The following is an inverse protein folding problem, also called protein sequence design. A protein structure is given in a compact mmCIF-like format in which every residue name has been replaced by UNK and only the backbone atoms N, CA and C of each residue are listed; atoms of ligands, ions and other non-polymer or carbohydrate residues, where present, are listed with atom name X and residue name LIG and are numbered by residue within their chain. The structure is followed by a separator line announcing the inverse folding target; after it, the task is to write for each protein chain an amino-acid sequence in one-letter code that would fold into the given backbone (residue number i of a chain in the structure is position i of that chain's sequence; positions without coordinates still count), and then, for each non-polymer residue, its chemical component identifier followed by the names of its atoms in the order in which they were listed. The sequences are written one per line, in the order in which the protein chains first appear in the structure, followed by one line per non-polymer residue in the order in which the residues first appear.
data_IF_103983443398
#
_entry.id   IF_103983443398
#
_cell.length_a   1.000
_cell.length_b   1.000
_cell.length_c   1.000
_cell.angle_alpha   90.00
_cell.angle_beta   90.00
_cell.angle_gamma   90.00
#
_symmetry.space_group_name_H-M   'P 1'
#
loop_
_entity.id
_entity.type
_entity.pdbx_description
1 polymer ?
#
# COMPACT_ATOMS: atom_id res chain seq x y z
N UNK A 1 -14.48 -5.47 -12.57
CA UNK A 1 -14.04 -6.70 -13.50
C UNK A 1 -12.69 -6.73 -13.94
N UNK A 2 -12.55 -6.28 -14.85
CA UNK A 2 -11.29 -5.74 -15.62
C UNK A 2 -9.97 -5.65 -14.80
N UNK A 3 -9.98 -4.26 -14.49
CA UNK A 3 -9.34 -3.49 -13.46
C UNK A 3 -9.06 -4.59 -12.54
N UNK A 4 -9.76 -5.41 -11.68
CA UNK A 4 -9.37 -6.73 -11.22
C UNK A 4 -8.25 -7.68 -11.48
N UNK A 5 -8.68 -8.22 -12.56
CA UNK A 5 -7.84 -9.26 -13.58
C UNK A 5 -6.50 -8.51 -13.99
N UNK A 6 -6.92 -7.26 -14.47
CA UNK A 6 -5.00 -6.14 -14.00
C UNK A 6 -4.57 -6.34 -12.84
N UNK A 7 -4.90 -5.87 -12.45
CA UNK A 7 -4.44 -5.61 -10.74
C UNK A 7 -3.58 -7.10 -10.45
N UNK A 8 -4.96 -8.08 -10.14
CA UNK A 8 -4.04 -9.21 -10.61
C UNK A 8 -2.78 -10.17 -10.97
N UNK A 9 -2.69 -9.75 -12.14
CA UNK A 9 -1.79 -9.98 -13.12
C UNK A 9 -0.53 -9.34 -12.72
N UNK A 10 -0.61 -7.83 -12.63
CA UNK A 10 0.57 -7.43 -12.26
C UNK A 10 1.28 -7.80 -10.74
N UNK A 11 0.15 -8.09 -9.74
CA UNK A 11 0.32 -8.58 -8.63
C UNK A 11 1.16 -10.07 -8.19
N UNK A 12 0.75 -11.03 -9.02
CA UNK A 12 1.28 -12.39 -9.51
C UNK A 12 2.46 -12.15 -10.71
N UNK A 13 2.78 -11.46 -11.09
CA UNK A 13 4.17 -11.43 -11.95
C UNK A 13 4.84 -10.75 -11.20
N UNK A 14 4.59 -10.01 -10.04
CA UNK A 14 5.75 -9.49 -8.80
C UNK A 14 6.02 -10.58 -7.94
N UNK A 15 4.80 -11.12 -7.80
CA UNK A 15 5.27 -12.08 -6.47
C UNK A 15 5.66 -13.07 -6.98
N UNK A 16 5.60 -13.73 -8.21
CA UNK A 16 6.15 -14.80 -8.66
C UNK A 16 7.73 -14.74 -9.40
N UNK A 17 8.17 -13.55 -9.94
CA UNK A 17 9.17 -13.06 -10.57
C UNK A 17 9.65 -11.41 -9.74
N UNK A 18 9.88 -11.93 -8.77
CA UNK A 18 9.88 -10.81 -7.88
C UNK A 18 11.81 -10.34 -8.27
N UNK A 19 11.91 -9.15 -8.92
CA UNK A 19 13.34 -8.56 -9.02
C UNK A 19 14.19 -8.11 -8.28
N UNK A 20 15.03 -8.99 -8.29
CA UNK A 20 16.26 -8.94 -6.96
C UNK A 20 16.34 -10.17 -6.38
N UNK A 21 17.06 -10.04 -5.10
CA UNK A 21 17.11 -10.86 -4.05
C UNK A 21 15.86 -10.59 -2.89
N UNK A 22 14.76 -11.47 -2.99
CA UNK A 22 14.01 -11.62 -1.99
C UNK A 22 14.34 -12.28 -0.81
N UNK A 23 15.21 -12.56 -0.63
CA UNK A 23 15.34 -13.85 0.90
C UNK A 23 15.67 -13.11 1.85
N UNK A 24 16.62 -12.16 1.57
CA UNK A 24 17.54 -10.73 2.42
C UNK A 24 18.46 -11.91 2.82
N UNK A 25 18.86 -13.03 2.77
CA UNK A 25 19.27 -13.94 3.21
C UNK A 25 20.59 -13.57 3.94
N UNK A 26 21.72 -12.51 2.96
CA UNK A 26 22.75 -11.81 3.94
C UNK A 26 22.59 -11.14 5.01
N UNK A 27 21.17 -10.61 5.22
CA UNK A 27 20.72 -10.05 6.54
C UNK A 27 20.53 -10.90 8.13
N UNK A 28 20.09 -11.95 7.60
CA UNK A 28 19.91 -13.16 8.35
C UNK A 28 21.26 -13.71 8.55
N UNK A 29 22.00 -13.73 7.89
CA UNK A 29 23.44 -14.53 8.20
C UNK A 29 23.72 -13.22 9.55
N UNK A 30 23.79 -12.16 8.60
CA UNK A 30 25.05 -11.08 9.40
C UNK A 30 24.38 -10.94 11.34
N UNK A 31 22.87 -11.19 10.71
CA UNK A 31 21.99 -11.05 12.27
C UNK A 31 22.55 -12.65 13.24
N UNK A 32 22.69 -13.50 12.69
CA UNK A 32 22.87 -14.63 13.20
C UNK A 32 24.63 -14.62 13.85
N UNK A 33 25.30 -13.77 12.79
CA UNK A 33 27.27 -13.81 12.97
C UNK A 33 26.81 -12.56 14.23
N UNK A 34 25.90 -11.69 14.09
CA UNK A 34 26.28 -10.76 15.40
C UNK A 34 26.10 -10.89 16.95
N UNK A 35 25.12 -12.39 16.52
CA UNK A 35 24.66 -12.70 18.16
C UNK A 35 25.15 -13.79 18.57
N UNK A 36 26.17 -14.01 18.03
CA UNK A 36 26.92 -14.98 18.29
C UNK A 36 28.35 -14.59 18.28
N UNK A 37 28.72 -13.23 18.47
CA UNK A 37 29.93 -12.86 18.22
C UNK A 37 29.83 -12.31 20.03
N UNK A 38 30.81 -13.48 21.03
CA UNK A 38 30.92 -12.91 22.39
C UNK A 38 32.03 -11.71 22.53
N UNK A 39 32.47 -10.98 21.80
CA UNK A 39 33.47 -9.95 21.73
C UNK A 39 33.21 -9.00 20.16
N UNK A 40 32.18 -8.05 19.85
CA UNK A 40 31.77 -7.61 18.94
C UNK A 40 33.30 -6.97 18.39
N UNK A 41 34.01 -6.16 18.63
CA UNK A 41 35.09 -5.54 18.24
C UNK A 41 36.07 -6.91 17.46
N UNK A 42 36.24 -7.83 18.43
CA UNK A 42 37.44 -8.59 17.90
C UNK A 42 36.64 -9.71 16.41
N UNK A 43 35.48 -9.81 16.21
CA UNK A 43 34.85 -9.94 14.86
C UNK A 43 34.42 -9.07 14.03
N UNK A 44 34.40 -7.63 14.44
CA UNK A 44 34.26 -6.79 13.68
C UNK A 44 36.08 -6.62 13.15
N UNK A 45 36.60 -6.46 13.29
CA UNK A 45 38.57 -7.13 12.74
C UNK A 45 38.66 -8.47 12.35
N UNK A 46 38.40 -9.27 12.72
CA UNK A 46 38.70 -10.55 12.28
C UNK A 46 37.65 -11.01 10.80
N UNK A 47 36.21 -10.11 10.65
CA UNK A 47 35.77 -10.55 9.56
C UNK A 47 35.04 -9.26 8.99
N UNK A 48 35.62 -8.61 7.78
CA UNK A 48 35.49 -7.97 6.92
C UNK A 48 33.71 -8.07 7.13
N UNK A 49 32.56 -6.96 7.51
CA UNK A 49 31.57 -6.98 7.51
C UNK A 49 30.96 -7.30 6.25
N UNK A 50 29.74 -8.63 6.49
CA UNK A 50 29.52 -9.47 5.02
C UNK A 50 28.99 -7.90 4.36
N UNK A 51 28.64 -7.05 3.23
CA UNK A 51 27.95 -6.74 3.38
C UNK A 51 26.27 -6.44 2.79
N UNK A 52 25.77 -6.39 4.02
CA UNK A 52 24.52 -6.27 4.47
C UNK A 52 23.51 -5.97 3.24
N UNK A 53 23.58 -5.08 2.71
CA UNK A 53 22.84 -4.14 1.80
C UNK A 53 23.64 -4.55 0.15
N UNK A 54 23.01 -5.99 -0.14
CA UNK A 54 23.59 -6.20 -1.73
C UNK A 54 22.86 -5.38 -2.62
N UNK A 55 23.83 -5.32 -3.77
CA UNK A 55 22.96 -4.61 -5.12
C UNK A 55 21.54 -5.55 -5.13
N UNK A 56 21.27 -6.80 -5.25
CA UNK A 56 20.13 -7.41 -5.02
C UNK A 56 18.91 -7.49 -4.27
N UNK A 57 19.46 -6.68 -3.49
CA UNK A 57 18.40 -6.49 -2.24
C UNK A 57 18.02 -4.87 -2.21
N UNK A 58 18.83 -4.13 -3.18
CA UNK A 58 18.62 -2.69 -3.38
C UNK A 58 17.63 -2.69 -4.60
N UNK A 59 17.92 -3.76 -5.46
CA UNK A 59 16.90 -3.81 -6.57
C UNK A 59 15.83 -4.83 -6.28
N UNK A 60 15.39 -5.31 -5.79
CA UNK A 60 14.30 -6.04 -4.77
C UNK A 60 13.63 -4.44 -3.89
N UNK A 61 13.97 -4.29 -2.85
CA UNK A 61 13.16 -2.59 -2.32
C UNK A 61 13.01 -1.86 -3.13
N UNK A 62 13.81 -1.53 -4.50
CA UNK A 62 13.14 -0.23 -5.20
C UNK A 62 11.96 -0.88 -6.20
N UNK A 63 12.22 -2.34 -6.54
CA UNK A 63 11.10 -2.96 -7.18
C UNK A 63 9.97 -3.28 -6.49
N UNK A 64 10.11 -3.20 -5.06
CA UNK A 64 9.18 -3.49 -4.17
C UNK A 64 7.81 -2.11 -3.92
N UNK A 65 8.76 -0.81 -4.07
CA UNK A 65 8.60 0.27 -3.54
C UNK A 65 7.38 0.41 -5.44
N UNK A 66 7.79 0.33 -5.88
CA UNK A 66 7.68 0.28 -7.12
C UNK A 66 6.29 -0.32 -7.46
N UNK A 67 6.17 -1.55 -7.15
CA UNK A 67 5.02 -2.18 -7.05
C UNK A 67 4.47 -2.07 -6.24
N UNK A 68 4.34 -1.67 -5.17
CA UNK A 68 3.49 -0.51 -3.95
C UNK A 68 3.00 0.66 -4.83
N UNK A 69 3.32 1.86 -5.26
CA UNK A 69 3.32 2.74 -5.87
C UNK A 69 2.13 2.42 -7.23
N UNK A 70 2.33 1.41 -7.86
CA UNK A 70 1.71 0.70 -9.34
C UNK A 70 0.27 0.49 -8.61
N UNK A 71 0.74 -0.29 -8.11
CA UNK A 71 -0.79 -0.92 -7.61
C UNK A 71 -1.42 -0.15 -6.79
N UNK A 72 -1.10 1.33 -5.68
CA UNK A 72 -1.76 2.65 -5.47
C UNK A 72 -2.24 3.27 -6.67
N UNK A 73 -1.53 3.30 -7.74
CA UNK A 73 -2.52 4.20 -8.56
C UNK A 73 -3.50 3.89 -9.13
N UNK A 74 -3.21 2.01 -9.78
CA UNK A 74 -4.47 1.10 -9.43
C UNK A 74 -5.69 1.47 -8.91
N UNK A 75 -5.19 1.66 -7.61
CA UNK A 75 -6.25 1.48 -6.39
C UNK A 75 -6.53 3.01 -6.47
N UNK A 76 -6.63 4.14 -6.96
CA UNK A 76 -6.64 5.73 -7.00
C UNK A 76 -7.15 5.63 -8.20
N UNK A 77 -7.17 4.84 -9.59
CA UNK A 77 -8.37 4.86 -10.59
C UNK A 77 -9.19 4.41 -10.22
N UNK A 78 -9.34 3.37 -9.94
CA UNK A 78 -10.48 2.85 -9.13
C UNK A 78 -11.37 3.34 -8.02
N UNK A 79 -10.54 4.12 -7.35
CA UNK A 79 -11.46 5.31 -6.78
C UNK A 79 -12.29 6.25 -7.60
N UNK A 80 -11.02 6.58 -8.64
CA UNK A 80 -12.22 8.05 -9.45
C UNK A 80 -13.14 7.31 -10.14
N UNK A 81 -12.95 6.22 -10.75
CA UNK A 81 -13.78 5.45 -11.45
C UNK A 81 -15.20 4.97 -10.42
N UNK A 82 -15.14 4.71 -9.34
CA UNK A 82 -16.04 5.17 -8.34
C UNK A 82 -16.81 6.15 -8.47
N UNK A 83 -16.22 6.89 -7.64
CA UNK A 83 -16.86 8.80 -7.30
C UNK A 83 -17.53 9.04 -8.45
N UNK A 84 -17.03 8.90 -9.43
CA UNK A 84 -17.75 9.31 -10.71
C UNK A 84 -19.04 8.43 -10.93
N UNK A 85 -19.23 6.98 -10.51
CA UNK A 85 -20.51 6.44 -10.87
C UNK A 85 -21.44 7.18 -9.63
N UNK A 86 -20.64 7.13 -8.54
CA UNK A 86 -21.26 7.61 -7.38
C UNK A 86 -22.27 9.21 -7.46
N UNK A 87 -21.23 9.66 -8.03
CA UNK A 87 -21.78 11.29 -8.48
C UNK A 87 -22.34 11.06 -9.39
N UNK A 88 -22.83 10.23 -10.18
CA UNK A 88 -23.22 10.06 -11.58
C UNK A 88 -22.78 11.63 -12.78
N UNK A 89 -21.49 11.13 -13.12
CA UNK A 89 -20.54 11.78 -13.90
C UNK A 89 -19.98 10.79 -14.54
N UNK A 90 -20.58 10.88 -16.24
CA UNK A 90 -20.34 9.79 -16.87
C UNK A 90 -18.69 9.27 -16.82
N UNK A 91 -18.64 7.77 -16.41
CA UNK A 91 -17.97 6.77 -16.49
C UNK A 91 -16.20 7.37 -17.35
N UNK A 92 -16.64 7.53 -18.85
CA UNK A 92 -15.32 7.98 -19.51
C UNK A 92 -15.00 9.02 -19.51
N UNK A 93 -15.53 10.29 -18.43
CA UNK A 93 -14.54 11.06 -17.92
C UNK A 93 -13.65 10.56 -16.91
N UNK A 94 -13.56 9.71 -16.17
CA UNK A 94 -12.41 8.84 -15.48
C UNK A 94 -10.93 9.11 -15.24
N UNK A 95 -10.95 8.49 -16.77
CA UNK A 95 -9.62 8.58 -17.11
C UNK A 95 -8.85 10.42 -17.11
N UNK A 96 -10.06 11.04 -17.84
CA UNK A 96 -9.17 12.23 -18.02
C UNK A 96 -8.97 13.02 -16.63
N UNK A 97 -10.16 12.60 -15.58
CA UNK A 97 -10.00 13.36 -13.85
C UNK A 97 -8.68 12.77 -13.81
N UNK A 98 -8.41 11.84 -13.84
CA UNK A 98 -7.62 10.49 -13.20
C UNK A 98 -6.19 11.39 -14.12
N UNK A 99 -5.72 11.06 -15.21
CA UNK A 99 -4.52 11.33 -15.97
C UNK A 99 -3.55 13.27 -16.11
N UNK A 100 -5.14 13.44 -15.50
CA UNK A 100 -4.93 15.09 -15.74
C UNK A 100 -4.53 16.06 -13.90
N UNK A 101 -4.43 14.81 -12.93
CA UNK A 101 -3.82 15.20 -12.05
C UNK A 101 -2.46 13.86 -11.73
N UNK A 102 -1.94 13.26 -12.48
CA UNK A 102 -1.26 12.14 -12.42
C UNK A 102 -0.06 12.77 -11.61
N UNK A 103 0.52 13.53 -11.78
CA UNK A 103 1.69 14.01 -10.86
C UNK A 103 1.24 14.16 -9.70
N UNK A 104 0.50 15.25 -9.49
CA UNK A 104 -0.14 15.24 -7.92
C UNK A 104 -0.60 14.00 -7.23
N UNK A 105 -1.06 13.09 -8.07
CA UNK A 105 -1.27 11.53 -7.40
C UNK A 105 0.37 10.59 -6.89
N UNK A 106 1.27 10.72 -7.72
CA UNK A 106 2.07 10.40 -7.46
C UNK A 106 3.26 11.23 -6.68
N UNK A 107 3.25 12.57 -6.68
CA UNK A 107 3.92 13.13 -5.55
C UNK A 107 2.94 12.95 -3.69
N UNK A 108 1.49 12.62 -3.92
CA UNK A 108 0.81 12.26 -2.70
C UNK A 108 1.38 11.09 -2.12
N UNK A 109 1.50 9.73 -3.55
CA UNK A 109 2.07 8.47 -3.29
C UNK A 109 3.37 8.28 -2.40
N UNK A 110 4.24 9.21 -2.94
CA UNK A 110 5.32 9.32 -2.22
C UNK A 110 5.66 9.62 -0.81
N UNK A 111 4.70 10.93 -0.84
CA UNK A 111 4.41 11.72 0.44
C UNK A 111 3.72 11.28 1.52
N UNK A 112 2.90 10.06 1.59
CA UNK A 112 2.45 9.35 2.38
C UNK A 112 2.82 7.47 2.69
N UNK A 113 3.59 7.07 1.39
CA UNK A 113 4.56 6.02 1.86
C UNK A 113 5.82 5.96 1.64
N UNK A 114 6.71 7.39 2.01
CA UNK A 114 8.06 7.21 2.34
C UNK A 114 7.69 7.43 3.48
N UNK A 115 7.40 8.78 4.04
CA UNK A 115 7.30 8.84 5.36
C UNK A 115 6.58 7.80 6.72
N UNK A 116 5.44 7.27 6.02
CA UNK A 116 4.71 5.78 6.45
C UNK A 116 5.86 4.55 6.31
N UNK A 117 6.61 4.45 5.74
CA UNK A 117 7.24 3.37 5.98
C UNK A 117 8.12 3.24 7.20
N UNK A 118 8.92 4.64 7.40
CA UNK A 118 9.47 5.46 8.08
C UNK A 118 8.51 5.41 9.48
N UNK A 119 7.30 5.69 9.58
CA UNK A 119 6.60 6.07 10.81
C UNK A 119 6.15 4.91 11.44
N UNK A 120 6.14 3.72 10.15
CA UNK A 120 5.64 2.58 10.50
C UNK A 120 6.39 1.57 11.39
N UNK A 121 7.99 2.03 11.03
CA UNK A 121 8.77 0.96 11.57
C UNK A 121 9.03 1.64 13.12
N UNK A 122 9.01 3.25 13.39
CA UNK A 122 9.40 3.47 14.11
C UNK A 122 8.31 3.95 15.21
N UNK A 123 7.30 4.37 14.73
CA UNK A 123 5.82 4.85 15.68
C UNK A 123 4.80 3.93 14.94
N UNK A 124 4.73 2.52 14.75
CA UNK A 124 3.39 2.01 14.19
C UNK A 124 2.17 2.32 14.82
N UNK A 125 2.41 2.63 15.98
CA UNK A 125 0.83 3.04 16.77
C UNK A 125 0.16 4.53 16.06
N UNK A 126 1.16 5.41 16.03
CA UNK A 126 0.67 6.70 15.81
C UNK A 126 0.78 6.38 14.88
N UNK A 127 0.63 5.73 13.31
CA UNK A 127 0.89 5.66 11.93
C UNK A 127 -0.69 5.29 11.80
N UNK A 128 -0.88 4.46 12.74
CA UNK A 128 -2.68 3.80 12.71
C UNK A 128 -3.76 4.83 12.55
N UNK A 129 -3.00 6.12 13.95
CA UNK A 129 -4.37 7.22 13.99
C UNK A 129 -4.13 8.01 12.55
N UNK A 130 -3.08 8.54 11.88
CA UNK A 130 -2.79 8.69 10.52
C UNK A 130 -3.36 8.63 9.37
N UNK A 131 -3.66 7.55 9.29
CA UNK A 131 -4.16 6.58 8.48
C UNK A 131 -5.83 7.43 7.67
N UNK A 132 -6.78 7.27 8.57
CA UNK A 132 -8.10 7.72 9.00
C UNK A 132 -7.92 9.09 8.69
N UNK A 133 -7.08 9.81 9.22
CA UNK A 133 -7.25 11.62 8.82
C UNK A 133 -6.98 11.76 7.66
N UNK A 134 -6.17 10.48 6.62
CA UNK A 134 -5.72 11.40 4.89
C UNK A 134 -6.98 10.36 4.23
N UNK A 135 -7.51 9.90 4.78
CA UNK A 135 -8.67 8.79 3.84
C UNK A 135 -9.09 9.89 3.11
N UNK A 136 -9.55 10.60 2.93
CA UNK A 136 -10.63 11.55 1.97
C UNK A 136 -9.52 12.28 1.01
N UNK A 137 -8.39 12.42 1.54
CA UNK A 137 -7.36 13.55 1.07
C UNK A 137 -7.38 13.08 -0.97
N UNK A 138 -6.69 12.29 -1.57
CA UNK A 138 -7.39 11.61 -2.46
C UNK A 138 -8.46 12.36 -3.34
N UNK A 139 -9.49 12.15 -3.14
CA UNK A 139 -10.79 12.89 -3.69
C UNK A 139 -10.80 14.42 -3.64
N UNK A 140 -10.42 15.41 -2.65
CA UNK A 140 -10.04 16.54 -2.22
C UNK A 140 -9.37 16.80 -3.47
N UNK A 141 -8.10 16.19 -4.16
CA UNK A 141 -7.06 16.21 -4.78
C UNK A 141 -7.37 16.37 -6.41
N UNK A 142 -8.51 14.98 -6.39
CA UNK A 142 -8.83 14.68 -7.75
C UNK A 142 -10.32 15.61 -8.07
N UNK A 143 -11.08 15.46 -7.75
CA UNK A 143 -12.17 16.25 -7.76
C UNK A 143 -12.64 17.36 -7.70
N UNK A 144 -11.73 18.22 -5.72
CA UNK A 144 -11.89 19.74 -5.54
C UNK A 144 -10.94 20.51 -6.05
N UNK A 145 -9.95 19.97 -6.81
CA UNK A 145 -8.79 20.32 -7.45
C UNK A 145 -7.76 20.71 -5.95
N UNK A 146 -7.76 20.31 -5.19
CA UNK A 146 -7.03 20.91 -3.65
C UNK A 146 -5.32 20.74 -4.21
N UNK A 147 -4.52 21.63 -3.92
CA UNK A 147 -3.31 21.33 -3.75
C UNK A 147 -2.69 20.08 -2.50
N UNK A 148 -1.61 19.57 -2.68
CA UNK A 148 -1.50 18.51 -1.97
C UNK A 148 -1.17 19.00 -0.57
N UNK A 149 -0.65 19.75 -0.22
CA UNK A 149 -1.04 20.35 1.17
C UNK A 149 -2.32 20.79 1.72
N UNK A 150 -2.84 21.52 0.86
CA UNK A 150 -4.19 22.06 1.37
C UNK A 150 -5.17 20.77 1.88
N UNK A 151 -5.22 19.77 0.81
CA UNK A 151 -6.24 18.40 0.73
C UNK A 151 -5.20 17.81 2.30
N UNK A 152 -4.52 17.77 2.34
CA UNK A 152 -4.15 17.36 3.90
C UNK A 152 -4.44 17.50 4.74
N UNK A 153 -4.69 18.92 5.79
CA UNK A 153 -5.28 19.66 5.90
C UNK A 153 -6.79 19.51 6.04
N UNK A 154 -7.35 19.80 4.72
CA UNK A 154 -8.92 19.43 4.60
C UNK A 154 -9.49 18.09 5.19
N UNK A 155 -8.44 17.36 4.51
CA UNK A 155 -9.00 16.22 5.45
C UNK A 155 -8.66 15.75 6.60
N UNK A 156 -7.75 15.69 6.88
CA UNK A 156 -8.05 15.77 8.32
C UNK A 156 -9.28 16.44 9.38
N UNK A 157 -9.49 17.56 8.77
CA UNK A 157 -10.77 18.44 9.61
C UNK A 157 -11.60 17.63 9.18
N UNK A 158 -11.88 17.34 7.74
CA UNK A 158 -13.79 16.59 7.76
C UNK A 158 -13.59 15.57 7.64
N UNK A 159 -12.69 14.32 8.53
CA UNK A 159 -12.77 12.96 9.06
C UNK A 159 -12.90 13.17 10.31
N UNK A 160 -12.28 13.78 11.13
CA UNK A 160 -12.42 13.67 12.75
C UNK A 160 -13.83 13.28 13.20
N UNK A 161 -14.59 13.00 13.01
CA UNK A 161 -15.69 12.30 13.36
C UNK A 161 -16.01 10.98 12.65
N UNK A 162 -15.27 11.00 11.85
CA UNK A 162 -15.14 9.37 11.02
C UNK A 162 -14.44 8.44 11.49
N UNK A 163 -13.18 8.94 12.24
CA UNK A 163 -11.64 8.34 12.06
C UNK A 163 -11.65 6.99 12.92
N UNK A 164 -12.78 6.29 13.98
CA UNK A 164 -12.72 5.05 14.12
C UNK A 164 -13.74 4.24 13.47
N UNK A 165 -14.80 4.81 12.93
CA UNK A 165 -15.19 3.87 11.96
C UNK A 165 -14.49 3.46 10.58
N UNK A 166 -13.69 4.57 9.84
CA UNK A 166 -12.82 4.21 8.96
C UNK A 166 -11.91 3.20 9.49
N UNK A 167 -11.12 3.28 10.58
CA UNK A 167 -10.45 2.46 10.79
C UNK A 167 -10.83 1.02 11.61
N UNK A 168 -12.25 0.77 11.81
CA UNK A 168 -12.72 -0.57 12.31
C UNK A 168 -12.92 -1.15 10.67
N UNK A 169 -13.27 -0.72 9.77
CA UNK A 169 -13.31 -0.75 8.32
C UNK A 169 -12.35 -1.52 7.75
N UNK A 170 -11.24 -1.05 8.16
CA UNK A 170 -9.91 -0.96 7.61
C UNK A 170 -9.19 -2.06 8.55
N UNK A 171 -9.58 -2.59 9.73
CA UNK A 171 -9.11 -3.34 10.23
C UNK A 171 -9.82 -4.88 10.09
N UNK A 172 -11.30 -4.83 9.96
CA UNK A 172 -11.90 -5.76 9.22
C UNK A 172 -11.37 -6.37 7.91
N UNK A 173 -11.44 -5.54 7.15
CA UNK A 173 -11.28 -5.82 5.43
C UNK A 173 -9.72 -6.13 6.09
N UNK A 174 -9.01 -6.03 6.64
CA UNK A 174 -7.43 -6.62 7.53
C UNK A 174 -7.72 -8.12 7.77
N UNK A 175 -8.34 -8.04 8.61
CA UNK A 175 -9.13 -9.49 8.93
C UNK A 175 -9.41 -10.57 8.04
N UNK A 176 -10.97 -9.53 7.23
CA UNK A 176 -10.92 -10.77 6.39
C UNK A 176 -9.86 -11.50 5.72
N UNK A 177 -8.66 -10.69 4.85
CA UNK A 177 -7.70 -11.27 3.90
C UNK A 177 -7.17 -11.96 5.36
N UNK A 178 -6.46 -12.31 6.61
CA UNK A 178 -5.93 -12.77 7.16
C UNK A 178 -6.63 -14.35 7.47
N UNK A 179 -7.86 -14.31 7.42
CA UNK A 179 -8.16 -15.27 7.79
C UNK A 179 -8.74 -16.27 6.57
N UNK A 180 -8.63 -15.74 5.15
CA UNK A 180 -8.77 -16.08 4.04
C UNK A 180 -7.35 -16.93 3.93
N UNK A 181 -6.72 -15.65 3.70
CA UNK A 181 -5.34 -16.25 3.68
C UNK A 181 -4.25 -17.41 4.55
N UNK A 182 -5.26 -17.30 6.09
CA UNK A 182 -4.73 -18.46 6.80
C UNK A 182 -5.21 -20.08 6.22
N UNK A 183 -6.92 -19.75 6.06
CA UNK A 183 -7.31 -21.05 5.31
C UNK A 183 -6.63 -21.90 4.18
N UNK A 184 -6.13 -20.98 3.13
CA UNK A 184 -5.68 -20.81 1.88
C UNK A 184 -3.96 -21.85 2.10
N UNK A 185 -3.73 -21.19 3.31
CA UNK A 185 -2.14 -21.83 3.62
C UNK A 185 -2.30 -22.74 4.44
N UNK A 186 -2.74 -23.42 4.99
CA UNK A 186 -3.49 -25.10 5.56
C UNK A 186 -3.45 -25.63 4.14
N UNK A 187 -4.10 -25.15 3.04
CA UNK A 187 -4.25 -26.68 2.26
C UNK A 187 -3.13 -26.73 1.10
N UNK A 188 -2.66 -25.13 0.97
CA UNK A 188 -1.62 -25.28 -0.31
C UNK A 188 -0.16 -25.31 0.64
N UNK A 189 0.74 -25.77 -0.04
CA UNK A 189 2.40 -25.83 -0.01
C UNK A 189 2.83 -24.27 -0.46
N UNK A 190 3.37 -24.05 1.29
CA UNK A 190 4.14 -22.70 1.17
C UNK A 190 5.23 -22.57 -0.35
N UNK A 191 5.36 -21.24 -0.90
CA UNK A 191 6.15 -21.04 -1.94
C UNK A 191 5.19 -21.85 -3.27
N UNK A 192 4.49 -22.30 -3.01
CA UNK A 192 4.03 -23.03 -4.41
C UNK A 192 3.41 -22.16 -5.29
N UNK A 193 2.98 -22.52 -6.48
CA UNK A 193 2.47 -21.32 -7.98
C UNK A 193 1.04 -21.11 -7.19
N UNK A 194 0.40 -22.26 -6.90
CA UNK A 194 -1.03 -22.33 -6.11
C UNK A 194 -1.26 -21.09 -5.22
N UNK A 195 -0.80 -20.95 -4.19
CA UNK A 195 -0.72 -20.07 -2.96
C UNK A 195 -0.41 -18.53 -3.88
N UNK A 196 0.83 -18.61 -4.65
CA UNK A 196 0.99 -16.61 -5.22
C UNK A 196 -0.14 -16.74 -6.13
N UNK A 197 -0.84 -17.29 -6.60
CA UNK A 197 -1.52 -16.79 -7.70
C UNK A 197 -3.21 -16.72 -6.11
N UNK A 198 -3.11 -17.42 -5.54
CA UNK A 198 -4.35 -16.53 -4.48
C UNK A 198 -3.96 -15.52 -3.53
N UNK A 199 -2.68 -15.18 -3.12
CA UNK A 199 -2.08 -14.36 -2.54
C UNK A 199 -1.99 -12.95 -3.63
N UNK A 200 -1.21 -13.05 -4.71
CA UNK A 200 -2.37 -12.01 -5.58
C UNK A 200 -3.08 -11.47 -5.78
N UNK A 201 -4.74 -12.68 -5.86
CA UNK A 201 -5.23 -12.02 -5.87
C UNK A 201 -6.50 -11.34 -5.14
N UNK A 202 -6.12 -11.85 -3.73
CA UNK A 202 -6.16 -11.52 -2.57
C UNK A 202 -5.59 -10.18 -2.16
N UNK A 203 -4.56 -9.53 -2.55
CA UNK A 203 -3.96 -8.51 -2.45
C UNK A 203 -4.50 -7.25 -3.27
N UNK A 204 -4.89 -7.81 -4.62
CA UNK A 204 -5.63 -7.03 -5.76
C UNK A 204 -6.72 -7.11 -5.34
N UNK A 205 -7.64 -7.83 -4.51
CA UNK A 205 -9.46 -7.35 -4.48
C UNK A 205 -8.81 -6.27 -2.70
N UNK A 206 -8.43 -6.82 -1.98
CA UNK A 206 -7.91 -6.27 -0.43
C UNK A 206 -7.37 -4.44 -1.28
N UNK A 207 -6.71 -4.24 -2.15
CA UNK A 207 -6.02 -2.72 -2.41
C UNK A 207 -7.54 -2.09 -3.37
N UNK A 208 -8.48 -2.51 -4.54
CA UNK A 208 -9.41 -2.29 -4.75
C UNK A 208 -10.42 -2.00 -3.74
N UNK A 209 -10.65 -2.88 -2.54
CA UNK A 209 -11.66 -2.69 -1.56
C UNK A 209 -11.78 -1.42 -0.56
N UNK A 210 -10.27 -1.32 -0.20
CA UNK A 210 -9.63 -0.29 0.20
C UNK A 210 -9.83 1.39 -0.48
N UNK A 211 -9.81 0.97 -1.59
CA UNK A 211 -9.29 2.60 -2.56
C UNK A 211 -11.05 2.74 -2.87
N UNK A 212 -12.52 1.54 -2.83
CA UNK A 212 -13.57 1.77 -3.40
C UNK A 212 -14.45 2.19 -1.52
N UNK A 213 -13.81 1.70 -0.66
CA UNK A 213 -14.03 2.44 0.69
C UNK A 213 -13.96 3.62 0.44
N UNK A 214 -12.39 4.11 0.48
CA UNK A 214 -11.93 5.28 0.36
C UNK A 214 -13.06 6.18 -0.54
N UNK A 215 -13.31 5.93 -1.74
CA UNK A 215 -14.51 6.60 -2.51
C UNK A 215 -15.47 6.64 -1.85
N UNK A 216 -16.62 5.86 -1.31
CA UNK A 216 -17.91 5.86 -0.73
C UNK A 216 -17.64 7.12 1.04
N UNK A 217 -16.57 7.11 1.52
CA UNK A 217 -16.29 8.14 2.95
C UNK A 217 -16.09 9.42 1.81
N UNK A 218 -15.53 9.52 1.41
CA UNK A 218 -14.92 10.78 0.29
C UNK A 218 -16.62 11.09 0.18
N UNK A 219 -17.27 10.21 -0.64
CA UNK A 219 -19.06 10.23 -1.53
C UNK A 219 -19.89 11.16 0.01
N UNK A 220 -19.87 9.92 0.97
CA UNK A 220 -20.50 10.76 2.12
C UNK A 220 -20.10 12.26 2.68
N UNK A 221 -18.61 12.09 2.80
CA UNK A 221 -18.39 13.53 4.08
C UNK A 221 -18.11 14.53 3.07
N UNK A 222 -18.14 14.39 1.76
CA UNK A 222 -18.37 15.59 0.95
C UNK A 222 -19.90 15.93 0.39
N UNK A 223 -21.16 15.11 0.77
CA UNK A 223 -22.13 15.20 0.61
C UNK A 223 -22.82 15.82 1.51
N UNK A 224 -22.63 15.76 2.49
CA UNK A 224 -22.96 16.33 4.10
C UNK A 224 -22.32 17.85 3.91
N UNK A 225 -21.53 18.78 3.17
CA UNK A 225 -21.31 20.10 3.07
C UNK A 225 -22.43 20.89 1.43
N UNK A 226 -23.53 20.13 1.53
CA UNK A 226 -24.76 20.77 0.49
C UNK A 226 -25.68 20.27 0.96
#
# INVERSE_FOLDING_TARGET
MLLLLFAWGVSFAFLQFPPGDPDFSQFIYWSEDLADAKDFVAYYNAHPLRTVLTAGNLIYLGSFLLYLAGMHLIGLFYFTLFVCDARKVPMERAPKIFFTRIWWLILYSATLMIPGLIGFAVFPYLYLFAIPAFYVRSGLVLFDKQDVYKATLISAAKTRGHKFSIFLELVMISMVYTVIHYIISVALASGSTGIFLVESFLRSFICLAIFRNMGMRFHMVTALDK
#
